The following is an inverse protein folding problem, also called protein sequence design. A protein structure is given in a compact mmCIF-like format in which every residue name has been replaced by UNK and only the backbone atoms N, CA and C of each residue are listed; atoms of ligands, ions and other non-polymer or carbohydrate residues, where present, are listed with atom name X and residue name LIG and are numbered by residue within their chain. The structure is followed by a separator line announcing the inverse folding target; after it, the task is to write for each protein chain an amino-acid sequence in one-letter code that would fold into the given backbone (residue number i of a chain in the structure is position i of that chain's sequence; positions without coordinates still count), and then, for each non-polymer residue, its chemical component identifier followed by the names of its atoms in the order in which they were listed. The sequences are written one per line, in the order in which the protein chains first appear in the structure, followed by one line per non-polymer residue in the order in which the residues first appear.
data_IF_685227761095
#
_entry.id   IF_685227761095
#
_cell.length_a   1.000
_cell.length_b   1.000
_cell.length_c   1.000
_cell.angle_alpha   90.00
_cell.angle_beta   90.00
_cell.angle_gamma   90.00
#
_symmetry.space_group_name_H-M   'P 1'
#
loop_
_entity.id
_entity.type
_entity.pdbx_description
1 polymer ?
#
# COMPACT_ATOMS: atom_id res chain seq x y z
N UNK A 1 -23.63 -16.79 24.76
CA UNK A 1 -22.12 -15.82 24.47
C UNK A 1 -22.55 -14.78 25.69
N UNK A 2 -21.65 -14.48 26.69
CA UNK A 2 -22.13 -13.21 27.48
C UNK A 2 -21.00 -12.86 27.51
N UNK A 3 -20.26 -11.70 27.50
CA UNK A 3 -19.42 -10.65 27.27
C UNK A 3 -18.85 -10.48 28.46
N UNK A 4 -17.20 -10.96 28.71
CA UNK A 4 -17.22 -10.35 30.17
C UNK A 4 -16.65 -8.89 30.30
N UNK A 5 -17.29 -7.93 31.52
CA UNK A 5 -17.31 -6.74 31.65
C UNK A 5 -15.89 -6.43 32.12
N UNK A 6 -15.28 -5.45 31.97
CA UNK A 6 -14.09 -5.35 32.36
C UNK A 6 -14.01 -4.60 33.97
N UNK A 7 -13.14 -5.00 34.68
CA UNK A 7 -13.76 -4.49 36.21
C UNK A 7 -12.97 -2.77 36.14
N UNK A 8 -14.05 -2.22 36.80
CA UNK A 8 -13.60 -0.89 37.00
C UNK A 8 -12.56 -1.06 38.25
N UNK A 9 -11.47 0.42 38.25
CA UNK A 9 -10.12 -0.38 38.98
C UNK A 9 -11.11 0.33 40.04
N UNK A 10 -10.32 0.21 41.72
CA UNK A 10 -10.76 0.51 42.45
C UNK A 10 -10.57 1.68 42.62
N UNK A 11 -11.53 2.68 43.22
CA UNK A 11 -11.10 3.75 43.52
C UNK A 11 -10.33 4.25 44.96
N UNK A 12 -9.10 4.73 44.67
CA UNK A 12 -8.06 4.93 45.35
C UNK A 12 -8.46 5.69 46.37
N UNK A 13 -8.17 5.65 47.45
CA UNK A 13 -8.96 7.09 48.80
C UNK A 13 -8.20 7.94 48.07
N UNK A 14 -8.62 9.47 48.29
CA UNK A 14 -7.60 10.42 47.74
C UNK A 14 -6.44 10.77 48.77
N UNK A 15 -6.40 10.29 50.34
CA UNK A 15 -5.44 10.40 50.44
C UNK A 15 -4.18 9.63 49.70
N UNK A 16 -4.88 8.36 49.43
CA UNK A 16 -3.61 7.83 48.50
C UNK A 16 -2.93 8.39 47.18
N UNK A 17 -4.51 9.10 46.32
CA UNK A 17 -4.01 9.51 45.22
C UNK A 17 -3.16 10.98 45.65
N UNK A 18 -3.27 11.77 46.69
CA UNK A 18 -2.18 13.02 46.95
C UNK A 18 -0.89 12.12 47.37
N UNK A 19 -0.84 11.16 47.62
CA UNK A 19 0.61 10.88 48.20
C UNK A 19 0.99 10.28 47.00
N UNK A 20 0.33 8.97 45.67
CA UNK A 20 0.73 9.07 44.38
C UNK A 20 1.59 10.19 43.34
N UNK A 21 0.48 11.09 43.96
CA UNK A 21 0.96 12.62 43.27
C UNK A 21 2.22 13.37 43.84
N UNK A 22 2.28 13.16 44.87
CA UNK A 22 3.53 13.76 45.46
C UNK A 22 4.52 12.80 45.10
N UNK A 23 4.91 11.72 45.09
CA UNK A 23 5.72 10.19 44.59
C UNK A 23 6.04 10.97 43.32
N UNK A 24 5.40 11.24 42.16
CA UNK A 24 5.39 11.64 40.61
C UNK A 24 6.15 12.70 40.92
N UNK A 25 5.90 13.89 41.34
CA UNK A 25 6.50 15.20 41.56
C UNK A 25 8.22 15.27 41.93
N UNK A 26 8.33 14.35 43.03
CA UNK A 26 9.71 13.95 43.67
C UNK A 26 10.45 13.57 42.43
N UNK A 27 9.65 12.43 41.68
CA UNK A 27 10.57 11.81 40.41
C UNK A 27 10.84 12.82 39.59
N UNK A 28 9.52 13.47 39.28
CA UNK A 28 10.01 14.63 37.83
C UNK A 28 11.24 15.17 38.48
N UNK A 29 11.06 15.83 39.66
CA UNK A 29 12.59 16.58 39.70
C UNK A 29 13.18 16.02 39.67
N UNK A 30 13.56 14.67 40.36
CA UNK A 30 14.93 13.96 40.20
C UNK A 30 15.12 14.15 38.75
N UNK A 31 14.34 13.49 38.06
CA UNK A 31 14.80 13.03 36.43
C UNK A 31 14.92 14.52 35.89
N UNK A 32 14.49 15.47 35.98
CA UNK A 32 14.90 16.99 35.79
C UNK A 32 16.50 17.46 35.93
N UNK A 33 16.90 16.89 37.27
CA UNK A 33 18.09 17.37 37.59
C UNK A 33 19.20 16.47 37.01
N UNK A 34 18.91 15.06 36.91
CA UNK A 34 19.41 14.22 36.28
C UNK A 34 19.65 14.27 34.91
N UNK A 35 18.66 15.00 34.42
CA UNK A 35 18.37 15.26 32.76
C UNK A 35 19.81 16.10 31.72
N UNK A 36 19.77 16.99 32.48
CA UNK A 36 21.33 17.51 31.45
C UNK A 36 22.85 16.96 31.67
N UNK A 37 22.57 16.36 32.98
CA UNK A 37 23.93 15.15 33.04
C UNK A 37 23.61 13.68 32.02
N UNK A 38 22.55 13.63 32.06
CA UNK A 38 22.36 12.19 31.31
C UNK A 38 22.26 12.82 29.76
N UNK A 39 21.88 13.32 28.93
CA UNK A 39 20.99 14.03 27.91
C UNK A 39 21.40 15.65 27.70
N UNK A 40 22.28 16.20 27.98
CA UNK A 40 23.16 17.60 27.47
C UNK A 40 23.49 17.90 26.34
N UNK A 41 23.86 16.62 26.46
CA UNK A 41 24.42 16.38 24.46
C UNK A 41 23.31 16.62 23.52
N UNK A 42 22.38 16.45 24.02
CA UNK A 42 20.93 16.51 23.05
C UNK A 42 20.70 18.22 22.93
N UNK A 43 21.05 18.83 23.79
CA UNK A 43 21.56 20.56 23.56
C UNK A 43 22.35 21.15 23.66
N UNK A 44 23.02 20.98 22.53
CA UNK A 44 24.21 21.36 22.09
C UNK A 44 24.39 23.39 22.56
N UNK A 45 25.39 23.76 23.12
CA UNK A 45 25.27 25.30 22.74
C UNK A 45 24.98 26.09 21.61
N UNK A 46 24.27 27.40 21.31
CA UNK A 46 23.51 27.54 20.63
C UNK A 46 25.08 28.12 19.56
N UNK A 47 25.93 28.84 19.95
CA UNK A 47 27.33 29.06 19.07
C UNK A 47 28.09 27.58 18.33
N UNK A 48 27.79 26.34 18.72
CA UNK A 48 27.95 25.12 18.06
C UNK A 48 27.08 24.83 16.48
N UNK A 49 25.43 25.26 16.91
CA UNK A 49 24.73 25.43 15.84
C UNK A 49 24.66 26.54 15.01
N UNK A 50 25.00 27.77 15.75
CA UNK A 50 25.35 28.22 14.36
C UNK A 50 26.81 28.53 13.34
N UNK A 51 27.93 27.73 14.31
CA UNK A 51 29.03 27.73 13.19
C UNK A 51 28.61 26.33 12.14
N UNK A 52 28.00 25.29 12.00
CA UNK A 52 27.15 24.54 11.44
C UNK A 52 26.57 25.18 10.16
N UNK A 53 25.99 26.51 10.28
CA UNK A 53 24.86 26.93 9.30
C UNK A 53 25.86 27.83 8.64
N UNK A 54 27.33 28.42 9.39
CA UNK A 54 28.17 29.74 8.64
C UNK A 54 29.10 29.31 8.05
N UNK A 55 29.23 27.47 8.24
CA UNK A 55 30.36 27.16 7.09
C UNK A 55 30.01 26.68 5.36
N UNK A 56 30.56 27.77 4.62
CA UNK A 56 30.57 28.25 3.15
C UNK A 56 29.46 26.58 2.99
N UNK A 57 28.35 26.97 1.95
CA UNK A 57 28.05 25.30 1.24
C UNK A 57 29.39 25.16 0.49
N UNK A 58 29.81 23.66 1.00
CA UNK A 58 30.50 23.08 0.07
C UNK A 58 30.08 22.18 -1.23
N UNK A 59 31.03 22.54 -2.17
CA UNK A 59 31.09 22.46 -3.55
C UNK A 59 30.04 20.77 -3.33
N UNK A 60 28.35 20.91 -3.91
CA UNK A 60 28.08 19.73 -4.18
C UNK A 60 28.54 18.39 -4.39
N UNK A 61 28.94 17.26 -3.87
CA UNK A 61 29.88 16.39 -4.79
C UNK A 61 28.91 16.11 -5.51
N UNK A 62 29.90 16.32 -7.12
CA UNK A 62 29.79 15.08 -7.89
C UNK A 62 29.33 13.84 -7.60
N UNK A 63 28.47 13.00 -7.35
CA UNK A 63 28.59 11.68 -6.97
C UNK A 63 27.97 11.15 -8.59
N UNK A 64 28.72 10.68 -8.92
CA UNK A 64 28.20 9.84 -10.45
C UNK A 64 27.56 8.59 -9.70
N UNK A 65 26.24 8.17 -9.96
CA UNK A 65 25.40 7.10 -9.56
C UNK A 65 26.82 5.38 -9.79
N UNK A 66 27.02 4.92 -9.42
CA UNK A 66 27.53 3.12 -9.71
C UNK A 66 26.63 2.59 -10.80
N UNK A 67 27.15 2.15 -11.78
CA UNK A 67 26.47 1.71 -12.90
C UNK A 67 25.72 0.95 -12.84
N UNK A 68 25.33 -0.11 -11.41
CA UNK A 68 24.03 -0.80 -11.31
C UNK A 68 22.78 0.00 -10.38
N UNK A 69 23.16 1.51 -10.35
CA UNK A 69 22.34 2.47 -9.54
C UNK A 69 21.63 3.17 -10.48
N UNK A 70 22.36 3.40 -11.77
CA UNK A 70 21.93 4.33 -13.02
C UNK A 70 20.67 3.46 -13.87
N UNK A 71 19.41 4.40 -14.05
CA UNK A 71 18.58 3.72 -14.53
C UNK A 71 18.49 3.08 -16.07
N UNK A 72 18.31 2.04 -16.52
CA UNK A 72 18.64 1.41 -17.36
C UNK A 72 17.58 2.00 -18.65
N UNK A 73 18.24 2.28 -19.49
CA UNK A 73 17.23 2.99 -20.83
C UNK A 73 15.93 2.01 -21.17
N UNK A 74 15.18 3.24 -20.99
CA UNK A 74 13.47 2.28 -21.26
C UNK A 74 13.98 1.51 -22.72
N UNK A 75 14.03 0.20 -22.62
CA UNK A 75 13.79 -0.65 -24.18
C UNK A 75 12.66 -0.40 -24.85
N UNK A 76 12.82 0.13 -26.40
CA UNK A 76 11.35 0.44 -26.92
C UNK A 76 10.27 -0.61 -27.01
N UNK A 77 9.07 -0.37 -26.59
CA UNK A 77 7.94 -1.18 -27.14
C UNK A 77 7.76 -2.15 -27.70
N UNK A 78 8.41 -1.71 -29.29
CA UNK A 78 8.48 -2.42 -30.34
C UNK A 78 9.14 -3.54 -30.42
N UNK A 79 10.45 -3.79 -29.62
CA UNK A 79 11.18 -5.09 -29.11
C UNK A 79 10.27 -5.72 -28.77
N UNK A 80 9.05 -6.10 -27.89
CA UNK A 80 8.88 -6.55 -26.85
C UNK A 80 7.01 -6.94 -27.48
N UNK A 81 6.36 -6.02 -28.09
CA UNK A 81 5.13 -6.00 -28.76
C UNK A 81 5.05 -6.57 -29.97
N UNK A 82 4.94 -7.32 -30.38
CA UNK A 82 4.84 -8.33 -31.76
C UNK A 82 3.29 -7.75 -32.43
N UNK A 83 2.96 -6.99 -33.16
CA UNK A 83 1.83 -6.47 -33.84
C UNK A 83 1.69 -7.61 -34.98
N UNK A 84 0.65 -8.53 -34.94
CA UNK A 84 0.22 -9.47 -35.89
C UNK A 84 -0.75 -8.73 -36.96
N UNK A 85 -1.10 -8.96 -38.38
CA UNK A 85 -1.62 -8.27 -39.06
C UNK A 85 -3.18 -8.86 -38.37
N UNK A 86 -4.05 -7.74 -38.55
CA UNK A 86 -5.62 -7.81 -38.17
C UNK A 86 -6.68 -8.59 -38.89
N UNK A 87 -7.43 -9.71 -38.71
CA UNK A 87 -8.11 -10.85 -39.20
C UNK A 87 -8.57 -9.44 -40.83
N UNK A 88 -9.05 -10.32 -41.48
CA UNK A 88 -9.88 -9.23 -43.12
C UNK A 88 -11.32 -9.19 -42.39
N UNK A 89 -11.18 -7.89 -43.01
CA UNK A 89 -12.73 -7.15 -42.72
C UNK A 89 -13.90 -8.01 -43.23
N UNK A 90 -15.54 -7.95 -42.39
CA UNK A 90 -16.00 -8.40 -42.78
C UNK A 90 -16.99 -7.63 -43.67
N UNK A 91 -18.07 -8.63 -44.54
CA UNK A 91 -18.52 -7.60 -46.18
C UNK A 91 -19.68 -7.00 -45.30
N UNK A 92 -20.56 -7.62 -44.29
CA UNK A 92 -21.70 -6.96 -43.70
C UNK A 92 -21.61 -6.28 -42.48
N UNK A 93 -22.50 -5.20 -42.38
CA UNK A 93 -22.68 -4.86 -41.15
C UNK A 93 -22.83 -5.40 -39.60
N UNK A 94 -23.73 -6.35 -39.56
CA UNK A 94 -24.17 -6.98 -38.91
C UNK A 94 -22.90 -8.04 -38.03
N UNK A 95 -21.69 -8.07 -39.82
CA UNK A 95 -20.71 -8.89 -38.92
C UNK A 95 -19.66 -8.09 -38.25
N UNK A 96 -19.67 -7.10 -38.31
CA UNK A 96 -18.96 -6.20 -37.91
C UNK A 96 -18.80 -6.30 -36.67
N UNK A 97 -20.21 -5.94 -35.97
CA UNK A 97 -20.10 -6.20 -34.27
C UNK A 97 -18.81 -7.65 -33.57
N UNK A 98 -18.09 -7.41 -32.98
CA UNK A 98 -17.52 -8.22 -32.50
C UNK A 98 -16.22 -9.53 -33.20
N UNK A 99 -16.60 -9.33 -34.66
CA UNK A 99 -15.73 -10.10 -35.50
C UNK A 99 -14.32 -10.19 -34.90
N UNK A 100 -13.23 -9.70 -34.76
CA UNK A 100 -12.35 -10.04 -34.29
C UNK A 100 -12.00 -10.33 -33.03
N UNK A 101 -12.97 -10.93 -32.29
CA UNK A 101 -13.45 -11.76 -30.97
C UNK A 101 -13.64 -13.29 -31.27
N UNK A 102 -14.25 -12.95 -32.33
CA UNK A 102 -14.88 -14.57 -33.54
C UNK A 102 -13.57 -15.30 -33.61
N UNK A 103 -12.37 -14.81 -33.69
CA UNK A 103 -11.27 -15.44 -34.61
C UNK A 103 -10.49 -16.49 -33.45
N UNK A 104 -10.46 -17.62 -33.60
CA UNK A 104 -9.77 -18.04 -32.15
C UNK A 104 -7.98 -17.58 -32.33
N UNK A 105 -7.67 -17.65 -30.82
CA UNK A 105 -6.41 -16.97 -30.32
C UNK A 105 -6.55 -15.18 -30.09
N UNK A 106 -7.31 -14.59 -31.06
CA UNK A 106 -7.88 -13.05 -30.17
C UNK A 106 -9.70 -13.01 -29.52
N UNK A 107 -9.78 -13.97 -28.82
CA UNK A 107 -11.27 -14.05 -27.90
C UNK A 107 -10.93 -13.08 -27.21
N UNK A 108 -11.72 -12.26 -26.73
CA UNK A 108 -11.52 -11.73 -25.55
C UNK A 108 -12.20 -12.24 -24.35
N UNK A 109 -12.57 -13.31 -24.12
CA UNK A 109 -13.18 -14.41 -23.01
C UNK A 109 -12.08 -15.39 -23.05
N UNK A 110 -11.17 -15.35 -22.62
CA UNK A 110 -9.85 -16.64 -22.45
C UNK A 110 -10.12 -18.00 -21.61
N UNK A 111 -11.09 -17.79 -20.41
CA UNK A 111 -11.42 -18.53 -19.48
C UNK A 111 -13.60 -19.51 -19.18
N UNK A 112 -14.20 -18.39 -20.15
CA UNK A 112 -15.69 -18.63 -19.65
C UNK A 112 -16.23 -18.69 -21.56
N UNK A 113 -16.73 -19.88 -21.79
CA UNK A 113 -17.49 -19.52 -22.95
C UNK A 113 -18.82 -19.53 -22.85
N UNK A 114 -19.09 -18.15 -22.71
CA UNK A 114 -20.70 -17.66 -22.53
C UNK A 114 -21.30 -18.95 -23.31
N UNK A 115 -21.98 -19.38 -22.82
CA UNK A 115 -23.13 -20.31 -23.55
C UNK A 115 -24.61 -19.50 -23.58
N UNK A 116 -24.85 -18.43 -23.70
CA UNK A 116 -26.29 -17.83 -24.07
C UNK A 116 -27.11 -18.22 -24.75
N UNK A 117 -27.93 -19.73 -24.13
CA UNK A 117 -28.65 -20.20 -25.00
C UNK A 117 -30.01 -20.61 -23.71
N UNK A 118 -31.26 -20.23 -23.74
CA UNK A 118 -32.01 -20.62 -22.84
C UNK A 118 -31.60 -21.61 -22.29
N UNK A 119 -31.68 -22.57 -20.92
CA UNK A 119 -31.43 -23.65 -20.24
C UNK A 119 -29.73 -24.01 -20.41
N UNK A 120 -28.88 -23.31 -20.80
CA UNK A 120 -27.51 -23.12 -21.11
C UNK A 120 -27.00 -23.37 -19.48
N UNK A 121 -27.32 -22.76 -18.89
CA UNK A 121 -27.07 -22.61 -17.33
C UNK A 121 -27.65 -23.39 -16.67
N UNK A 122 -28.75 -24.30 -16.76
CA UNK A 122 -29.71 -25.58 -15.98
C UNK A 122 -28.85 -26.26 -16.85
N UNK A 123 -28.16 -26.93 -17.79
CA UNK A 123 -27.48 -27.72 -18.41
C UNK A 123 -26.34 -28.18 -17.79
N UNK A 124 -25.73 -26.89 -17.60
CA UNK A 124 -24.10 -26.57 -17.00
C UNK A 124 -24.25 -26.94 -15.27
N UNK A 125 -25.49 -26.83 -14.97
CA UNK A 125 -25.38 -27.06 -13.37
C UNK A 125 -26.28 -28.74 -13.08
N UNK A 126 -26.50 -29.24 -14.68
CA UNK A 126 -27.41 -31.18 -14.31
C UNK A 126 -28.66 -30.43 -13.36
N UNK A 127 -29.68 -29.57 -13.66
CA UNK A 127 -30.34 -29.28 -12.98
C UNK A 127 -31.71 -30.39 -13.44
N UNK A 128 -32.39 -30.72 -12.59
CA UNK A 128 -33.59 -31.47 -13.39
C UNK A 128 -34.61 -30.84 -14.00
N UNK A 129 -35.18 -31.55 -15.11
CA UNK A 129 -36.56 -30.50 -15.98
C UNK A 129 -37.37 -29.55 -15.20
N UNK A 130 -37.92 -30.39 -14.06
CA UNK A 130 -39.42 -30.08 -13.03
C UNK A 130 -38.73 -28.53 -13.06
N UNK A 131 -37.87 -27.86 -12.80
CA UNK A 131 -37.43 -26.74 -12.05
C UNK A 131 -36.51 -25.76 -13.00
N UNK A 132 -37.06 -26.09 -14.46
CA UNK A 132 -36.76 -25.05 -15.34
C UNK A 132 -37.91 -24.11 -16.09
N UNK A 133 -38.91 -24.73 -15.61
CA UNK A 133 -40.14 -23.91 -16.29
C UNK A 133 -40.27 -22.35 -16.31
#
# INVERSE_FOLDING_TARGET
MAQKGHPVPPQLNFVAQDQIWRCHIKTELEAAKKWPHKWGFLTPPFEKLVKHESEEPLPKPEIMPQEHLQVQPVIPVEKYIKISPSPPIPKTTQGFIGWRSTVPGLELDHYYQIRSCKGAFSKQLNWPAEGTN
#
